data_IF_223301165161
#
_entry.id   IF_223301165161
#
_cell.length_a   1.000
_cell.length_b   1.000
_cell.length_c   1.000
_cell.angle_alpha   90.00
_cell.angle_beta   90.00
_cell.angle_gamma   90.00
#
_symmetry.space_group_name_H-M   'P 1'
#
loop_
_entity.id
_entity.type
_entity.pdbx_description
1 polymer ?
#
# COMPACT_ATOMS: atom_id res chain seq x y z
N UNK A 1 -31.09 40.09 -32.15
CA UNK A 1 -31.16 40.78 -30.37
C UNK A 1 -31.79 39.74 -30.36
N UNK A 2 -30.09 39.65 -28.63
CA UNK A 2 -30.11 40.40 -27.94
C UNK A 2 -31.08 39.95 -26.68
N UNK A 3 -30.19 39.19 -25.27
CA UNK A 3 -30.59 39.24 -24.44
C UNK A 3 -30.66 37.64 -23.42
N UNK A 4 -30.37 36.74 -22.51
CA UNK A 4 -29.37 37.23 -21.76
C UNK A 4 -30.59 36.94 -20.20
N UNK A 5 -30.15 36.03 -19.34
CA UNK A 5 -29.72 36.09 -17.84
C UNK A 5 -30.57 35.53 -16.61
N UNK A 6 -30.03 34.45 -16.43
CA UNK A 6 -30.23 34.69 -14.83
C UNK A 6 -30.84 34.06 -13.97
N UNK A 7 -30.76 32.81 -13.27
CA UNK A 7 -30.71 32.49 -11.88
C UNK A 7 -31.54 31.68 -10.89
N UNK A 8 -31.56 30.66 -10.85
CA UNK A 8 -31.64 29.43 -9.36
C UNK A 8 -31.65 28.54 -9.12
N UNK A 9 -30.59 29.21 -7.88
CA UNK A 9 -30.47 28.41 -6.79
C UNK A 9 -30.12 27.04 -6.58
N UNK A 10 -28.41 26.49 -6.94
CA UNK A 10 -27.75 25.65 -6.48
C UNK A 10 -27.54 25.73 -4.84
N UNK A 11 -28.82 24.87 -3.92
CA UNK A 11 -28.21 24.70 -2.88
C UNK A 11 -27.79 23.29 -2.54
N UNK A 12 -26.62 23.29 -2.61
CA UNK A 12 -26.05 22.11 -2.20
C UNK A 12 -26.47 21.92 -0.78
N UNK A 13 -26.97 21.02 -0.28
CA UNK A 13 -26.88 20.49 0.92
C UNK A 13 -26.05 19.22 1.14
N UNK A 14 -25.14 19.35 2.16
CA UNK A 14 -23.47 18.68 2.52
C UNK A 14 -24.79 17.37 3.48
N UNK A 15 -23.71 16.11 3.32
CA UNK A 15 -24.48 15.06 4.30
C UNK A 15 -25.07 14.03 3.10
N UNK A 16 -24.38 12.99 2.72
CA UNK A 16 -24.94 11.92 2.63
C UNK A 16 -23.55 11.08 2.22
N UNK A 17 -22.53 10.72 3.29
CA UNK A 17 -21.65 9.67 2.92
C UNK A 17 -21.51 9.37 4.36
N UNK A 18 -22.52 8.55 4.87
CA UNK A 18 -22.60 7.61 5.52
C UNK A 18 -23.15 6.17 4.68
N UNK A 19 -22.52 5.12 4.64
CA UNK A 19 -23.39 3.75 4.85
C UNK A 19 -23.23 3.18 3.12
N UNK A 20 -22.70 1.91 3.25
CA UNK A 20 -23.09 0.95 2.72
C UNK A 20 -22.21 0.52 1.29
N UNK A 21 -20.74 -0.47 1.26
CA UNK A 21 -20.79 -0.92 0.90
C UNK A 21 -19.32 -2.00 1.65
N UNK A 22 -19.05 -2.60 2.41
CA UNK A 22 -18.07 -3.48 2.85
C UNK A 22 -17.88 -4.06 2.01
N UNK A 23 -16.19 -4.14 1.79
CA UNK A 23 -15.75 -5.51 0.89
C UNK A 23 -15.83 -6.93 1.58
N UNK A 24 -16.95 -7.36 0.72
CA UNK A 24 -17.17 -9.35 1.21
C UNK A 24 -15.52 -10.02 0.15
N UNK A 25 -14.23 -9.48 1.02
CA UNK A 25 -13.07 -10.62 0.99
C UNK A 25 -13.31 -11.91 2.98
N UNK A 26 -13.50 -12.72 2.15
CA UNK A 26 -13.47 -13.75 3.18
C UNK A 26 -12.59 -13.13 4.52
N UNK A 27 -12.77 -12.89 5.38
CA UNK A 27 -12.08 -12.22 6.38
C UNK A 27 -11.17 -13.00 7.03
N UNK A 28 -9.61 -12.65 6.42
CA UNK A 28 -8.60 -13.20 7.03
C UNK A 28 -7.64 -11.74 7.52
N UNK A 29 -7.72 -11.81 8.58
CA UNK A 29 -7.68 -10.67 9.45
C UNK A 29 -6.08 -9.73 9.00
N UNK A 30 -6.33 -9.34 8.60
CA UNK A 30 -5.18 -8.09 7.49
C UNK A 30 -3.99 -8.05 8.48
N UNK A 31 -3.80 -7.65 9.64
CA UNK A 31 -2.95 -7.72 10.46
C UNK A 31 -2.34 -9.33 10.88
N UNK A 32 -3.01 -10.17 10.45
CA UNK A 32 -2.62 -11.69 10.55
C UNK A 32 -1.35 -11.73 9.09
N UNK A 33 -1.66 -11.48 8.22
CA UNK A 33 -1.72 -11.22 6.50
C UNK A 33 -0.30 -10.52 6.63
N UNK A 34 -0.61 -8.96 7.36
CA UNK A 34 0.57 -8.47 7.77
C UNK A 34 2.02 -9.19 8.47
N UNK A 35 1.52 -9.55 9.79
CA UNK A 35 2.02 -10.72 10.57
C UNK A 35 2.76 -11.81 9.92
N UNK A 36 2.07 -12.77 9.10
CA UNK A 36 2.91 -13.80 8.52
C UNK A 36 3.89 -13.10 7.66
N UNK A 37 3.69 -11.61 6.66
CA UNK A 37 4.36 -11.22 5.71
C UNK A 37 5.45 -11.38 6.46
N UNK A 38 5.69 -10.02 7.58
CA UNK A 38 6.79 -10.00 8.44
C UNK A 38 7.99 -11.25 8.72
N UNK A 39 6.86 -11.72 9.37
CA UNK A 39 7.26 -13.42 9.91
C UNK A 39 8.22 -14.12 8.91
N UNK A 40 7.35 -14.31 7.61
CA UNK A 40 8.35 -14.74 6.13
C UNK A 40 9.88 -14.23 5.78
N UNK A 41 9.75 -12.36 6.13
CA UNK A 41 11.20 -11.47 5.80
C UNK A 41 11.84 -11.35 6.62
N UNK A 42 11.50 -11.64 7.88
CA UNK A 42 12.73 -11.92 9.01
C UNK A 42 13.44 -13.02 8.63
N UNK A 43 12.45 -14.47 8.73
CA UNK A 43 13.14 -15.88 8.39
C UNK A 43 14.24 -15.64 7.01
N UNK A 44 13.83 -14.84 5.82
CA UNK A 44 14.64 -14.90 4.65
C UNK A 44 15.88 -13.62 5.42
N UNK A 45 15.57 -13.48 6.19
CA UNK A 45 16.91 -12.03 6.67
C UNK A 45 16.60 -11.22 5.62
N UNK A 46 15.60 -10.65 5.54
CA UNK A 46 15.37 -9.27 4.95
C UNK A 46 15.60 -8.30 5.71
N UNK A 47 16.43 -7.02 5.42
CA UNK A 47 16.80 -5.83 6.32
C UNK A 47 16.32 -4.56 6.31
N UNK A 48 15.89 -3.80 7.13
CA UNK A 48 15.08 -2.61 7.07
C UNK A 48 13.65 -3.10 7.04
N UNK A 49 13.31 -4.20 7.41
CA UNK A 49 11.74 -4.00 7.48
C UNK A 49 10.94 -2.94 8.16
N UNK A 50 10.35 -2.30 7.33
CA UNK A 50 8.97 -1.04 7.49
C UNK A 50 7.61 -1.66 7.14
N UNK A 51 6.73 -1.60 8.15
CA UNK A 51 5.50 -1.76 7.98
C UNK A 51 4.92 -0.26 8.10
N UNK A 52 3.83 -0.09 7.17
CA UNK A 52 3.01 1.71 7.36
C UNK A 52 1.70 0.95 7.16
N UNK A 53 0.69 1.47 8.15
CA UNK A 53 -0.32 1.54 8.04
C UNK A 53 -1.20 2.55 7.15
N UNK A 54 -2.06 2.16 6.83
CA UNK A 54 -2.69 2.15 5.57
C UNK A 54 -3.99 2.28 5.37
N UNK A 55 -4.75 2.22 6.94
CA UNK A 55 -6.17 1.67 7.03
C UNK A 55 -7.19 3.08 7.14
N UNK A 56 -6.33 4.18 6.98
CA UNK A 56 -6.97 5.45 7.58
C UNK A 56 -6.90 6.32 6.09
N UNK A 57 -5.44 5.97 5.33
CA UNK A 57 -4.93 6.51 3.88
C UNK A 57 -5.46 6.37 2.93
N UNK A 58 -5.88 4.62 2.21
CA UNK A 58 -5.77 4.19 1.15
C UNK A 58 -7.28 3.28 1.24
N UNK A 59 -8.03 3.12 0.04
CA UNK A 59 -9.15 2.14 0.59
C UNK A 59 -8.54 1.00 -0.72
N UNK A 60 -7.55 1.10 -0.65
CA UNK A 60 -6.21 -0.38 -1.54
C UNK A 60 -6.02 -1.46 -1.54
N UNK A 61 -5.41 -0.85 0.20
CA UNK A 61 -4.71 -2.00 0.74
C UNK A 61 -4.80 -1.26 2.40
N UNK A 62 -4.94 -2.39 3.30
CA UNK A 62 -4.68 -2.06 4.75
C UNK A 62 -3.21 -1.49 5.15
N UNK A 63 -2.54 -2.62 4.75
CA UNK A 63 -0.89 -2.21 4.82
C UNK A 63 -0.06 -2.50 3.89
N UNK A 64 1.41 -1.49 4.18
CA UNK A 64 2.24 -1.40 2.85
C UNK A 64 3.47 -2.50 3.98
N UNK A 65 4.17 -2.97 3.28
CA UNK A 65 5.29 -3.23 3.92
C UNK A 65 6.28 -3.07 2.78
N UNK A 66 7.74 -2.46 3.72
CA UNK A 66 8.68 -2.35 2.28
C UNK A 66 9.85 -2.89 2.99
N UNK A 67 10.58 -4.20 2.45
CA UNK A 67 12.04 -4.87 2.61
C UNK A 67 12.93 -4.94 2.16
N UNK A 68 14.35 -5.05 2.40
CA UNK A 68 15.52 -4.91 1.49
C UNK A 68 15.70 -6.37 1.29
N UNK A 69 16.65 -6.80 0.42
CA UNK A 69 17.10 -7.64 0.45
C UNK A 69 18.98 -7.04 -0.30
N UNK A 70 19.54 -7.68 0.19
CA UNK A 70 21.36 -7.73 0.18
C UNK A 70 21.93 -7.83 -1.63
N UNK A 71 20.71 -8.52 -2.07
CA UNK A 71 21.46 -8.89 -3.67
C UNK A 71 19.58 -9.28 -4.61
N UNK A 72 19.63 -8.97 -5.60
CA UNK A 72 18.62 -9.45 -6.11
C UNK A 72 17.84 -11.09 -5.87
N UNK A 73 19.45 -11.96 -6.00
CA UNK A 73 19.04 -12.81 -5.79
C UNK A 73 18.19 -13.36 -4.17
N UNK A 74 18.73 -12.69 -3.16
CA UNK A 74 17.89 -12.46 -1.76
C UNK A 74 16.16 -12.07 -2.32
N UNK A 75 16.09 -11.19 -3.14
CA UNK A 75 14.90 -9.74 -2.82
C UNK A 75 14.14 -11.16 -3.67
N UNK A 76 14.64 -12.07 -4.75
CA UNK A 76 13.85 -13.29 -5.51
C UNK A 76 13.22 -14.52 -4.84
N UNK A 77 13.79 -14.49 -3.80
CA UNK A 77 14.10 -15.70 -2.88
C UNK A 77 13.40 -15.44 -1.73
N UNK A 78 13.27 -14.02 -1.62
CA UNK A 78 12.37 -13.62 -0.37
C UNK A 78 10.27 -13.61 -0.99
N UNK A 79 10.84 -13.01 -2.20
CA UNK A 79 9.23 -12.99 -2.75
C UNK A 79 8.72 -14.38 -3.05
N UNK A 80 9.39 -15.44 -3.98
CA UNK A 80 9.36 -16.75 -3.75
C UNK A 80 8.57 -17.44 -2.58
N UNK A 81 9.45 -17.36 -1.78
CA UNK A 81 8.96 -17.91 -0.52
C UNK A 81 7.79 -17.29 0.35
N UNK A 82 7.68 -15.97 -0.12
CA UNK A 82 6.15 -14.98 0.34
C UNK A 82 4.99 -15.65 -0.20
N UNK A 83 4.98 -15.44 -1.19
CA UNK A 83 4.29 -15.95 -2.16
C UNK A 83 3.52 -17.38 -1.86
N UNK A 84 4.74 -18.40 -1.48
CA UNK A 84 4.42 -20.00 -1.12
C UNK A 84 4.23 -20.00 0.47
N UNK A 85 4.34 -19.08 0.71
CA UNK A 85 3.44 -19.15 2.80
C UNK A 85 2.52 -18.57 2.33
N UNK A 86 2.25 -17.69 1.58
CA UNK A 86 0.88 -16.73 1.67
C UNK A 86 -0.39 -18.13 1.16
N UNK A 87 0.41 -18.79 -0.29
CA UNK A 87 -0.28 -19.88 -0.66
C UNK A 87 -0.74 -20.85 0.35
N UNK A 88 -0.04 -21.06 1.40
CA UNK A 88 0.18 -22.15 2.10
C UNK A 88 -0.71 -21.77 3.23
N UNK A 89 -1.18 -20.58 3.59
CA UNK A 89 -2.22 -20.13 4.63
C UNK A 89 -3.69 -19.42 3.53
N UNK A 90 -3.77 -20.21 2.63
CA UNK A 90 -4.95 -20.05 1.24
C UNK A 90 -4.82 -18.36 1.25
N UNK A 91 -4.32 -17.63 1.57
CA UNK A 91 -4.29 -16.05 1.21
C UNK A 91 -3.16 -15.95 -0.48
N UNK A 92 -3.37 -16.66 -1.72
CA UNK A 92 -2.49 -16.74 -2.57
C UNK A 92 -2.86 -15.20 -3.17
N UNK A 93 -1.67 -14.80 -3.56
CA UNK A 93 -1.17 -13.36 -4.21
C UNK A 93 -1.98 -13.02 -5.21
N UNK A 94 -2.72 -11.82 -5.35
CA UNK A 94 -3.57 -11.08 -6.71
C UNK A 94 -2.29 -11.14 -7.52
N UNK A 95 -0.94 -10.77 -7.52
CA UNK A 95 -0.39 -10.91 -8.56
C UNK A 95 1.55 -10.04 -7.57
N UNK A 96 2.33 -10.62 -8.45
CA UNK A 96 3.58 -10.74 -8.46
C UNK A 96 4.41 -9.79 -9.61
N UNK A 97 5.32 -8.75 -9.54
CA UNK A 97 5.27 -7.78 -10.62
C UNK A 97 6.93 -7.68 -10.11
N UNK A 98 8.03 -7.50 -11.29
CA UNK A 98 9.01 -6.84 -11.00
C UNK A 98 10.04 -8.20 -10.73
N UNK A 99 9.68 -9.37 -10.50
CA UNK A 99 10.48 -10.82 -10.46
C UNK A 99 11.38 -11.26 -11.32
N UNK A 100 11.23 -11.17 -12.56
CA UNK A 100 12.34 -11.18 -13.67
C UNK A 100 13.69 -10.60 -13.54
N UNK A 101 13.72 -9.32 -12.85
CA UNK A 101 14.58 -8.24 -12.42
C UNK A 101 15.53 -8.64 -10.62
N UNK A 102 14.03 -8.66 -10.75
CA UNK A 102 14.32 -8.46 -8.99
C UNK A 102 15.38 -7.41 -8.44
N UNK A 103 15.33 -6.73 -8.97
CA UNK A 103 15.79 -5.37 -8.13
C UNK A 103 14.75 -4.34 -7.05
N UNK A 104 13.37 -5.03 -7.82
CA UNK A 104 12.37 -4.01 -7.61
C UNK A 104 11.72 -5.13 -7.56
N UNK A 105 10.72 -6.10 -6.06
CA UNK A 105 9.43 -6.91 -6.25
C UNK A 105 8.53 -6.56 -5.54
N UNK A 106 7.31 -6.53 -5.88
CA UNK A 106 5.91 -5.89 -5.42
C UNK A 106 5.07 -7.49 -5.04
N UNK A 107 4.72 -7.55 -4.33
CA UNK A 107 3.74 -8.67 -4.19
C UNK A 107 2.38 -8.53 -3.32
N UNK A 108 1.40 -8.55 -4.07
CA UNK A 108 -0.14 -7.82 -4.05
C UNK A 108 -0.56 -9.14 -2.97
N UNK A 109 -0.93 -9.03 -2.07
CA UNK A 109 -1.75 -9.97 -0.86
C UNK A 109 -3.31 -9.01 -0.49
N UNK A 110 -3.39 -8.69 -1.68
CA UNK A 110 -5.17 -7.90 -1.63
C UNK A 110 -4.94 -6.36 -0.01
N UNK A 111 -5.06 -7.08 0.95
CA UNK A 111 -4.99 -6.25 1.96
C UNK A 111 -3.60 -5.94 2.91
N UNK A 112 -2.43 -6.59 2.20
CA UNK A 112 -1.15 -6.11 2.26
C UNK A 112 -0.39 -6.04 0.97
N UNK A 113 0.47 -5.24 1.14
CA UNK A 113 1.19 -4.71 -0.22
C UNK A 113 2.65 -4.76 -0.24
N UNK A 114 3.48 -5.26 -0.38
CA UNK A 114 4.54 -6.26 -0.09
C UNK A 114 5.56 -5.35 -1.12
N UNK A 115 6.39 -4.87 -0.56
CA UNK A 115 7.38 -4.01 -1.64
C UNK A 115 8.70 -4.73 -1.20
N UNK A 116 9.71 -4.98 -1.79
CA UNK A 116 11.24 -5.93 -1.99
C UNK A 116 11.94 -5.92 -2.93
N UNK A 117 13.16 -4.75 -2.29
CA UNK A 117 13.47 -4.28 -3.67
C UNK A 117 15.43 -4.19 -3.07
N UNK A 118 16.48 -3.81 -3.69
CA UNK A 118 17.98 -3.33 -3.29
C UNK A 118 17.76 -1.91 -2.26
N UNK A 119 18.57 -1.98 -1.61
CA UNK A 119 18.97 -0.99 -1.02
C UNK A 119 18.79 0.60 -1.69
N UNK A 120 19.87 0.35 -2.74
CA UNK A 120 19.85 1.76 -3.88
C UNK A 120 18.60 2.05 -4.19
N UNK A 121 17.54 0.86 -4.78
CA UNK A 121 16.47 1.30 -5.43
C UNK A 121 15.75 1.69 -4.34
N UNK A 122 15.28 1.54 -3.24
CA UNK A 122 14.78 1.93 -2.02
C UNK A 122 15.19 2.87 -1.63
N UNK A 123 16.72 4.03 -1.86
CA UNK A 123 17.13 4.86 -1.51
C UNK A 123 16.73 6.18 -2.53
N UNK A 124 16.35 5.14 -3.70
CA UNK A 124 16.19 5.93 -5.16
C UNK A 124 14.29 6.48 -5.19
N UNK A 125 13.73 5.59 -5.08
CA UNK A 125 12.39 6.04 -4.60
C UNK A 125 12.18 6.24 -3.63
N UNK A 126 12.54 5.81 -2.39
CA UNK A 126 12.37 6.46 -0.31
C UNK A 126 10.19 6.50 -0.75
N UNK A 127 9.81 5.45 -0.85
CA UNK A 127 8.82 5.17 -0.64
C UNK A 127 8.23 5.45 0.69
N UNK A 128 8.85 5.10 2.20
CA UNK A 128 8.59 5.32 3.41
C UNK A 128 8.13 7.16 3.38
N UNK A 129 9.08 7.89 2.96
CA UNK A 129 8.71 9.20 2.49
C UNK A 129 7.20 9.75 2.43
N UNK A 130 7.32 9.21 1.33
CA UNK A 130 6.11 9.63 0.36
C UNK A 130 5.21 8.75 0.79
N UNK A 131 4.56 7.62 2.29
CA UNK A 131 3.40 7.22 2.51
C UNK A 131 3.47 7.16 3.94
N UNK A 132 4.88 7.66 4.71
CA UNK A 132 4.65 7.76 5.82
C UNK A 132 4.28 9.14 6.75
N UNK A 133 4.08 10.42 5.44
CA UNK A 133 3.91 11.36 5.97
C UNK A 133 2.51 11.51 6.14
N UNK A 134 1.69 11.71 7.13
CA UNK A 134 0.50 12.57 7.06
C UNK A 134 0.82 13.88 6.75
N UNK A 135 -0.29 14.09 5.43
CA UNK A 135 -0.64 15.16 4.52
C UNK A 135 -0.29 16.04 5.46
N UNK A 136 0.11 17.08 5.26
CA UNK A 136 1.02 18.41 5.93
C UNK A 136 -0.56 19.31 5.74
N UNK A 137 -1.11 19.33 6.74
CA UNK A 137 -2.46 20.44 6.85
C UNK A 137 -1.85 21.55 6.41
N UNK A 138 -2.49 22.03 5.30
CA UNK A 138 -2.32 22.99 4.51
C UNK A 138 -1.89 24.06 5.10
N UNK A 139 -1.27 24.70 5.73
CA UNK A 139 -0.98 25.98 6.66
C UNK A 139 -0.98 27.04 5.48
N UNK A 140 -2.27 27.63 5.43
CA UNK A 140 -2.86 28.68 4.48
C UNK A 140 -2.17 29.77 5.09
N UNK A 141 -0.98 30.39 4.06
CA UNK A 141 -0.41 31.68 4.49
C UNK A 141 -1.64 32.50 3.76
N UNK A 142 -2.43 33.05 4.99
CA UNK A 142 -3.42 34.35 4.80
C UNK A 142 -1.73 35.24 4.63
N UNK A 143 -1.36 35.71 3.73
CA UNK A 143 -0.87 36.59 3.85
C UNK A 143 -1.09 38.22 3.23
N UNK A 144 -1.25 38.90 3.98
CA UNK A 144 -2.08 40.56 4.58
C UNK A 144 -2.12 41.45 3.24
#
# INVERSE_FOLDING_TARGET
>A
MKRCSQRGKLRLQLNHYRSSSLKSHPVSDSRQLCDLAVASLEDSKAEAIQVIDLTDRSTFADYMIVASGSSTRQVKAMADRLVQRAKAADQAPLGVEGDREAEWVLVDLADVVVHLMLPQTRAFYNLEKLWSTALPAHSSSAQA
#
